data_IF_523181855309
#
_entry.id   IF_523181855309
#
_cell.length_a   1.000
_cell.length_b   1.000
_cell.length_c   1.000
_cell.angle_alpha   90.00
_cell.angle_beta   90.00
_cell.angle_gamma   90.00
#
_symmetry.space_group_name_H-M   'P 1'
#
loop_
_entity.id
_entity.type
_entity.pdbx_description
1 polymer ?
#
# COMPACT_ATOMS: atom_id res chain seq x y z
N UNK A 1 -6.67 18.06 -15.35
CA UNK A 1 -5.66 18.15 -14.22
C UNK A 1 -4.30 17.42 -14.56
N UNK A 2 -3.00 17.92 -14.35
CA UNK A 2 -2.12 17.45 -13.99
C UNK A 2 -1.78 16.40 -13.02
N UNK A 3 -1.49 14.92 -13.04
CA UNK A 3 -1.49 14.04 -11.96
C UNK A 3 0.03 14.39 -11.19
N UNK A 4 -0.15 13.99 -10.03
CA UNK A 4 0.90 14.16 -9.11
C UNK A 4 0.99 12.53 -8.35
N UNK A 5 2.78 13.12 -8.46
CA UNK A 5 3.31 11.77 -7.91
C UNK A 5 3.88 11.72 -6.64
N UNK A 6 3.83 10.59 -4.95
CA UNK A 6 4.30 10.79 -4.15
C UNK A 6 4.93 9.85 -3.91
N UNK A 7 6.12 9.91 -3.98
CA UNK A 7 7.22 8.68 -3.28
C UNK A 7 7.28 8.56 -1.54
N UNK A 8 7.14 7.34 -1.13
CA UNK A 8 6.90 6.96 0.11
C UNK A 8 7.39 5.72 0.69
N UNK A 9 7.95 5.66 1.66
CA UNK A 9 8.91 4.49 2.60
C UNK A 9 8.08 3.71 3.51
N UNK A 10 8.45 2.54 3.91
CA UNK A 10 7.56 1.61 4.55
C UNK A 10 8.09 0.77 5.56
N UNK A 11 7.27 0.21 6.52
CA UNK A 11 7.49 -1.03 7.51
C UNK A 11 6.42 -2.47 6.04
N UNK A 12 7.42 -3.14 6.33
CA UNK A 12 7.48 -4.95 5.50
C UNK A 12 6.56 -5.71 7.55
N UNK A 13 5.07 -5.95 7.37
CA UNK A 13 4.85 -6.92 8.07
C UNK A 13 5.57 -8.67 7.80
N UNK A 14 6.10 -9.18 8.33
CA UNK A 14 6.72 -10.25 8.15
C UNK A 14 6.30 -11.22 8.69
N UNK A 15 5.72 -11.40 9.87
CA UNK A 15 4.39 -12.91 10.01
C UNK A 15 2.96 -11.86 10.37
N UNK A 16 1.81 -12.88 10.46
CA UNK A 16 1.14 -12.36 10.89
C UNK A 16 0.51 -12.45 12.26
N UNK A 17 1.91 -12.75 13.18
CA UNK A 17 2.15 -12.41 14.62
C UNK A 17 2.96 -11.32 15.29
N UNK A 18 2.83 -10.25 13.71
CA UNK A 18 3.25 -8.84 14.13
C UNK A 18 4.87 -8.61 14.24
N UNK A 19 5.72 -9.35 13.60
CA UNK A 19 6.97 -8.81 13.30
C UNK A 19 6.94 -7.66 12.54
N UNK A 20 7.24 -6.68 12.90
CA UNK A 20 7.58 -5.05 11.80
C UNK A 20 9.47 -5.74 11.11
N UNK A 21 9.72 -5.41 9.77
CA UNK A 21 11.17 -5.17 9.76
C UNK A 21 11.11 -3.71 10.00
N UNK A 22 12.95 -3.33 9.96
CA UNK A 22 12.94 -1.92 10.08
C UNK A 22 11.89 -1.03 9.59
N UNK A 23 11.90 0.53 10.08
CA UNK A 23 11.86 1.10 9.34
C UNK A 23 12.33 1.75 7.90
N UNK A 24 11.71 2.17 7.06
CA UNK A 24 11.73 2.73 5.54
C UNK A 24 12.69 1.48 4.93
N UNK A 25 12.14 0.39 5.26
CA UNK A 25 12.89 -1.06 4.29
C UNK A 25 12.27 -1.51 3.15
N UNK A 26 11.02 -0.76 2.67
CA UNK A 26 10.29 -1.02 1.37
C UNK A 26 10.45 0.12 1.12
N UNK A 27 10.31 0.67 -0.18
CA UNK A 27 9.72 1.60 -1.36
C UNK A 27 8.23 1.20 -2.01
N UNK A 28 7.30 2.64 -2.12
CA UNK A 28 6.80 2.43 -3.08
C UNK A 28 5.55 3.86 -3.50
N UNK A 29 5.00 3.78 -4.28
CA UNK A 29 4.52 5.01 -4.52
C UNK A 29 3.10 5.10 -4.65
N UNK A 30 2.50 6.41 -4.48
CA UNK A 30 1.36 6.71 -3.89
C UNK A 30 1.04 7.84 -5.37
N UNK A 31 0.03 7.58 -6.36
CA UNK A 31 -0.02 8.74 -7.34
C UNK A 31 -1.31 9.08 -7.38
N UNK A 32 -1.65 10.38 -7.78
CA UNK A 32 -3.30 11.09 -7.65
C UNK A 32 -3.50 10.89 -8.74
N UNK A 33 -4.60 10.71 -9.11
CA UNK A 33 -4.94 10.53 -10.39
C UNK A 33 -7.00 10.82 -10.50
N UNK A 34 -7.39 12.08 -10.73
CA UNK A 34 -8.74 12.52 -11.18
C UNK A 34 -8.99 12.57 -9.08
N UNK A 35 -8.34 12.95 -8.12
CA UNK A 35 -8.69 12.85 -6.90
C UNK A 35 -8.09 11.55 -6.30
N UNK A 36 -7.86 10.74 -6.78
CA UNK A 36 -7.85 9.61 -6.05
C UNK A 36 -6.70 8.97 -6.02
N UNK A 37 -6.17 8.49 -4.92
CA UNK A 37 -4.90 8.24 -4.26
C UNK A 37 -4.81 6.28 -4.49
N UNK A 38 -3.73 6.21 -5.81
CA UNK A 38 -3.47 4.58 -5.80
C UNK A 38 -2.13 4.61 -5.51
N UNK A 39 -2.00 3.34 -4.91
CA UNK A 39 -0.28 2.85 -4.38
C UNK A 39 0.17 1.53 -5.90
N UNK A 40 1.04 1.65 -6.57
CA UNK A 40 1.79 0.94 -6.75
C UNK A 40 3.21 0.46 -6.47
N UNK A 41 3.41 -0.91 -6.45
CA UNK A 41 4.65 -1.04 -5.83
C UNK A 41 5.04 -2.60 -6.89
N UNK A 42 5.95 -2.08 -7.84
CA UNK A 42 6.71 -3.53 -8.78
C UNK A 42 7.87 -4.06 -7.88
N UNK A 43 8.21 -3.57 -6.10
CA UNK A 43 9.46 -3.98 -5.76
C UNK A 43 9.29 -5.06 -5.12
N UNK A 44 8.07 -5.25 -4.34
CA UNK A 44 7.38 -6.07 -3.43
C UNK A 44 7.45 -7.92 -3.58
N UNK A 45 7.47 -8.16 -5.36
CA UNK A 45 7.44 -9.55 -5.16
C UNK A 45 5.61 -10.00 -5.65
N UNK A 46 4.77 -10.10 -4.48
CA UNK A 46 3.57 -10.50 -4.53
C UNK A 46 2.43 -9.55 -4.35
N UNK A 47 2.10 -8.69 -5.14
CA UNK A 47 1.78 -7.09 -4.94
C UNK A 47 0.99 -7.13 -6.84
N UNK A 48 -0.02 -6.86 -6.66
CA UNK A 48 -0.55 -7.01 -8.08
C UNK A 48 0.62 -6.40 -8.72
N UNK A 49 -0.17 -6.53 -10.18
CA UNK A 49 0.57 -5.84 -11.37
C UNK A 49 -0.25 -4.54 -11.67
N UNK A 50 -1.36 -4.08 -11.01
CA UNK A 50 -2.44 -2.87 -11.21
C UNK A 50 -1.85 -2.03 -9.98
N UNK A 51 -2.27 -0.87 -10.14
CA UNK A 51 -2.50 0.02 -9.14
C UNK A 51 -3.63 -0.14 -8.33
N UNK A 52 -3.34 -0.19 -6.55
CA UNK A 52 -4.48 -0.20 -5.64
C UNK A 52 -5.24 1.08 -5.40
N UNK A 53 -6.44 1.43 -5.32
CA UNK A 53 -7.52 2.26 -4.91
C UNK A 53 -6.90 2.03 -3.30
N UNK A 54 -6.34 3.30 -2.76
CA UNK A 54 -6.32 4.02 -1.44
C UNK A 54 -7.59 4.72 -1.21
N UNK A 55 -8.20 3.50 0.13
CA UNK A 55 -9.88 4.04 0.16
C UNK A 55 -9.82 3.72 1.80
N UNK A 56 -10.37 4.51 2.01
CA UNK A 56 -12.11 4.06 3.26
C UNK A 56 -12.93 2.84 2.78
N UNK A 57 -13.10 3.03 1.80
CA UNK A 57 -14.48 1.67 1.59
C UNK A 57 -13.64 0.48 1.10
N UNK A 58 -13.05 -0.39 1.87
CA UNK A 58 -12.22 -1.24 1.61
C UNK A 58 -12.76 -2.92 1.30
N UNK A 59 -13.84 -2.44 0.99
CA UNK A 59 -14.67 -4.05 0.93
C UNK A 59 -15.24 -3.96 -0.54
N UNK A 60 -15.72 -2.73 -1.08
CA UNK A 60 -15.75 -2.42 -2.61
C UNK A 60 -14.48 -1.90 -2.88
N UNK A 61 -13.59 -1.90 -2.81
CA UNK A 61 -11.92 -1.39 -3.28
C UNK A 61 -11.00 -2.44 -3.37
N UNK A 62 -11.57 -3.70 -4.11
CA UNK A 62 -10.46 -4.54 -4.30
C UNK A 62 -10.09 -5.06 -5.35
N UNK A 63 -8.23 -5.19 -5.76
CA UNK A 63 -8.01 -5.60 -6.54
C UNK A 63 -8.02 -7.16 -6.91
N UNK A 64 -8.50 -7.61 -8.16
CA UNK A 64 -7.95 -8.77 -7.94
C UNK A 64 -6.75 -8.71 -9.48
N UNK A 65 -5.91 -9.77 -8.94
CA UNK A 65 -5.04 -9.76 -10.09
C UNK A 65 -4.48 -11.68 -10.00
N UNK A 66 -3.57 -11.89 -11.15
CA UNK A 66 -3.35 -13.57 -10.78
C UNK A 66 -2.81 -14.11 -9.77
N UNK A 67 -2.25 -13.49 -8.93
CA UNK A 67 -1.48 -13.79 -7.31
C UNK A 67 -2.70 -13.80 -6.63
N UNK A 68 -3.38 -13.18 -6.25
CA UNK A 68 -4.88 -13.05 -5.77
C UNK A 68 -5.70 -11.70 -5.31
N UNK A 69 -6.28 -11.54 -4.30
CA UNK A 69 -7.99 -10.07 -4.18
C UNK A 69 -6.27 -9.38 -3.23
N UNK A 70 -6.30 -8.17 -3.35
CA UNK A 70 -5.85 -7.13 -2.72
C UNK A 70 -6.76 -5.50 -2.34
N UNK A 71 -6.43 -5.15 -1.35
CA UNK A 71 -7.04 -3.77 -1.35
C UNK A 71 -5.59 -2.63 -0.31
N UNK A 72 -5.72 -1.59 -0.66
CA UNK A 72 -5.09 -0.63 0.03
C UNK A 72 -6.31 0.21 1.06
N UNK A 73 -5.84 0.04 2.36
CA UNK A 73 -6.90 0.91 2.95
C UNK A 73 -5.69 2.12 4.14
N UNK A 74 -6.93 3.05 4.24
CA UNK A 74 -6.40 3.93 5.24
C UNK A 74 -6.34 3.65 6.68
N UNK A 75 -5.71 3.80 7.74
CA UNK A 75 -5.67 2.78 8.87
C UNK A 75 -6.16 4.04 10.00
N UNK A 76 -6.36 5.61 9.68
CA UNK A 76 -7.03 6.69 10.21
C UNK A 76 -7.49 7.67 9.55
N UNK A 77 -8.70 7.85 10.46
CA UNK A 77 -9.50 9.14 9.33
C UNK A 77 -8.69 10.32 9.10
N UNK A 78 -7.39 10.47 10.05
CA UNK A 78 -6.12 11.62 9.26
C UNK A 78 -5.67 11.46 7.98
N UNK A 79 -5.94 10.73 7.24
CA UNK A 79 -5.34 9.95 6.06
C UNK A 79 -3.68 9.78 6.14
N UNK A 80 -3.11 9.21 7.03
CA UNK A 80 -1.63 9.70 7.75
C UNK A 80 -0.94 8.32 7.33
N UNK A 81 -1.60 7.28 7.42
CA UNK A 81 -1.17 5.64 7.57
C UNK A 81 -2.11 4.88 7.10
N UNK A 82 -1.06 4.31 6.00
CA UNK A 82 -2.35 2.67 5.18
C UNK A 82 -1.73 1.75 5.44
N UNK A 83 -2.76 0.79 4.87
CA UNK A 83 -1.88 -1.17 4.87
C UNK A 83 -2.25 -1.18 3.53
N UNK A 84 -1.43 -1.97 3.04
CA UNK A 84 -2.11 -3.43 1.71
C UNK A 84 -1.77 -4.56 2.40
N UNK A 85 -3.02 -4.68 1.81
CA UNK A 85 -3.49 -6.04 2.63
C UNK A 85 -3.55 -7.38 1.27
N UNK A 86 -3.54 -8.33 1.31
CA UNK A 86 -4.07 -9.34 0.57
C UNK A 86 -4.75 -10.84 1.42
N UNK A 87 -5.87 -11.14 0.43
CA UNK A 87 -7.14 -11.71 0.47
C UNK A 87 -6.53 -13.77 0.87
N UNK A 88 -5.91 -13.63 2.01
CA UNK A 88 -5.16 -15.27 2.46
C UNK A 88 -5.78 -15.95 3.83
N UNK A 89 -6.53 -17.21 3.96
CA UNK A 89 -6.69 -18.03 5.07
C UNK A 89 -8.08 -17.55 5.29
N UNK A 90 -8.97 -16.64 4.55
CA UNK A 90 -10.34 -16.75 4.65
C UNK A 90 -10.65 -15.35 5.70
N UNK A 91 -8.83 -14.16 5.69
CA UNK A 91 -8.68 -13.13 5.89
C UNK A 91 -7.67 -12.12 5.32
N UNK A 92 -8.27 -11.07 6.00
CA UNK A 92 -7.01 -9.86 5.42
C UNK A 92 -5.86 -10.23 5.98
N UNK A 93 -4.48 -10.67 5.27
CA UNK A 93 -3.37 -10.48 5.78
C UNK A 93 -2.54 -8.77 5.76
N UNK A 94 -1.95 -8.33 6.33
CA UNK A 94 -1.58 -7.07 5.87
C UNK A 94 -0.12 -7.69 5.46
N UNK A 95 0.29 -7.12 4.26
CA UNK A 95 1.55 -7.68 3.61
C UNK A 95 2.64 -6.21 4.31
N UNK A 96 2.17 -4.74 4.24
CA UNK A 96 2.99 -4.07 4.97
C UNK A 96 2.07 -2.67 5.24
N UNK A 97 2.80 -1.58 6.22
CA UNK A 97 1.79 -0.93 6.95
C UNK A 97 3.08 0.74 6.46
N UNK A 98 2.42 1.79 6.38
CA UNK A 98 3.79 3.20 5.95
C UNK A 98 2.59 4.90 6.19
N UNK A 99 3.35 5.25 6.51
CA UNK A 99 3.23 6.42 6.81
C UNK A 99 2.70 7.29 5.69
N UNK A 100 2.30 7.86 4.86
CA UNK A 100 2.16 9.38 4.05
C UNK A 100 2.93 10.20 4.26
N UNK A 101 3.80 9.87 3.88
CA UNK A 101 5.18 11.46 3.92
C UNK A 101 6.23 11.38 3.02
N UNK A 102 6.08 12.70 2.18
CA UNK A 102 7.24 12.47 0.89
C UNK A 102 8.17 12.15 0.78
N UNK A 103 8.88 11.31 0.16
CA UNK A 103 10.50 11.38 -0.12
C UNK A 103 11.16 11.23 -1.23
N UNK A 104 12.37 11.63 -1.12
CA UNK A 104 13.33 11.82 -2.58
C UNK A 104 13.85 10.44 -2.58
N UNK A 105 14.64 10.69 -3.58
CA UNK A 105 15.26 9.29 -4.75
C UNK A 105 16.67 9.44 -3.44
N UNK A 106 17.29 9.91 -3.01
CA UNK A 106 18.52 10.98 -2.64
C UNK A 106 18.05 10.09 -1.08
N UNK A 107 17.48 9.49 -0.26
CA UNK A 107 16.76 8.64 0.77
C UNK A 107 16.81 7.32 0.53
N UNK A 108 17.08 6.70 -0.83
CA UNK A 108 17.62 4.96 -1.39
C UNK A 108 19.21 4.84 -1.34
#
# INVERSE_FOLDING_TARGET
MKPSMLQIWKYLMLTPVGGRSQPDSHMSTIFVIDGTHYIADVGFGDLPLQAIPLTEDAEHNVVQDVTGTFRAVFIDEAHKQFEVQKWENDAWDTKYESDISPRTIDMF
#
